data_IF_497093536764
#
_entry.id   IF_497093536764
#
_cell.length_a   1.000
_cell.length_b   1.000
_cell.length_c   1.000
_cell.angle_alpha   90.00
_cell.angle_beta   90.00
_cell.angle_gamma   90.00
#
_symmetry.space_group_name_H-M   'P 1'
#
loop_
_entity.id
_entity.type
_entity.pdbx_description
1 polymer ?
#
# COMPACT_ATOMS: atom_id res chain seq x y z
N UNK A 1 -9.99 3.30 -30.33
CA UNK A 1 -9.86 3.23 -28.97
C UNK A 1 -10.41 4.17 -27.83
N UNK A 2 -11.43 5.00 -27.64
CA UNK A 2 -11.13 5.78 -27.07
C UNK A 2 -10.76 5.79 -25.54
N UNK A 3 -9.75 5.85 -25.18
CA UNK A 3 -9.29 6.15 -23.76
C UNK A 3 -9.86 7.18 -22.68
N UNK A 4 -10.68 6.72 -22.39
CA UNK A 4 -11.26 7.87 -21.18
C UNK A 4 -10.04 8.11 -20.12
N UNK A 5 -9.91 9.36 -20.19
CA UNK A 5 -8.76 10.27 -19.72
C UNK A 5 -9.68 9.90 -17.92
N UNK A 6 -8.81 8.89 -17.32
CA UNK A 6 -8.91 8.88 -15.55
C UNK A 6 -9.06 10.36 -15.35
N UNK A 7 -10.51 10.32 -14.65
CA UNK A 7 -11.22 12.06 -13.92
C UNK A 7 -10.53 12.21 -12.45
N UNK A 8 -9.28 12.13 -12.70
CA UNK A 8 -7.68 12.04 -12.14
C UNK A 8 -6.77 13.16 -12.24
N UNK A 9 -6.76 13.86 -13.23
CA UNK A 9 -6.07 14.46 -13.98
C UNK A 9 -5.96 15.45 -13.24
N UNK A 10 -6.21 15.93 -12.91
CA UNK A 10 -6.85 17.31 -12.02
C UNK A 10 -6.00 17.17 -10.55
N UNK A 11 -6.04 15.79 -10.46
CA UNK A 11 -4.66 15.19 -8.56
C UNK A 11 -3.68 14.59 -9.06
N UNK A 12 -3.20 14.47 -10.43
CA UNK A 12 -1.65 14.72 -10.80
C UNK A 12 -1.03 15.66 -10.75
N UNK A 13 -1.66 17.02 -11.19
CA UNK A 13 -1.10 18.32 -11.13
C UNK A 13 -0.74 19.06 -9.51
N UNK A 14 -1.66 17.95 -8.42
CA UNK A 14 -1.76 18.46 -7.14
C UNK A 14 -0.67 18.11 -6.64
N UNK A 15 0.28 18.44 -5.59
CA UNK A 15 1.22 17.88 -4.66
C UNK A 15 0.54 17.21 -3.43
N UNK A 16 -0.91 17.36 -3.18
CA UNK A 16 -1.73 16.71 -2.67
C UNK A 16 -1.60 15.01 -3.00
N UNK A 17 -1.53 14.90 -4.39
CA UNK A 17 -1.86 13.31 -4.73
C UNK A 17 -1.73 11.90 -3.86
N UNK A 18 -0.42 12.31 -3.33
CA UNK A 18 -0.06 11.10 -2.14
C UNK A 18 -1.08 10.52 -0.95
N UNK A 19 -1.61 12.08 -0.73
CA UNK A 19 -2.83 12.08 0.34
C UNK A 19 -4.67 11.36 -0.33
N UNK A 20 -4.34 12.06 -1.49
CA UNK A 20 -5.92 11.63 -2.33
C UNK A 20 -5.70 9.82 -2.36
N UNK A 21 -4.60 9.24 -3.00
CA UNK A 21 -4.03 7.62 -2.95
C UNK A 21 -4.23 6.86 -1.61
N UNK A 22 -3.72 7.60 -0.64
CA UNK A 22 -4.08 6.85 1.37
C UNK A 22 -5.10 6.80 1.71
N UNK A 23 -6.12 8.21 1.19
CA UNK A 23 -7.34 8.22 1.73
C UNK A 23 -8.50 7.32 0.27
N UNK A 24 -8.12 6.85 -0.50
CA UNK A 24 -8.64 5.92 -1.28
C UNK A 24 -9.75 6.76 -2.28
N UNK A 25 -9.77 8.26 -2.16
CA UNK A 25 -10.64 9.06 -2.40
C UNK A 25 -11.36 8.88 -4.18
N UNK A 26 -10.18 8.63 -4.90
CA UNK A 26 -10.47 8.51 -5.78
C UNK A 26 -11.64 7.10 -6.16
N UNK A 27 -11.96 6.18 -5.12
CA UNK A 27 -12.81 4.87 -5.67
C UNK A 27 -14.30 5.56 -5.52
N UNK A 28 -14.68 6.61 -4.52
CA UNK A 28 -15.76 7.86 -4.60
C UNK A 28 -16.37 7.87 -5.62
N UNK A 29 -15.97 8.18 -7.03
CA UNK A 29 -16.81 8.41 -8.01
C UNK A 29 -17.44 7.13 -8.42
N UNK A 30 -16.59 6.07 -8.45
CA UNK A 30 -16.81 4.68 -9.17
C UNK A 30 -17.93 3.73 -7.80
N UNK A 31 -18.01 4.21 -6.72
CA UNK A 31 -18.95 3.53 -5.72
C UNK A 31 -20.40 4.29 -5.87
N UNK A 32 -20.49 5.49 -6.16
CA UNK A 32 -21.10 6.34 -6.95
C UNK A 32 -21.76 6.23 -7.58
N UNK A 33 -21.37 5.64 -8.86
CA UNK A 33 -21.75 5.20 -10.27
C UNK A 33 -22.64 3.73 -9.55
N UNK A 34 -21.36 3.16 -9.23
CA UNK A 34 -22.06 2.01 -8.87
C UNK A 34 -23.41 1.57 -7.94
N UNK A 35 -23.84 2.82 -7.48
CA UNK A 35 -25.12 3.04 -6.78
C UNK A 35 -26.07 3.26 -7.57
N UNK A 36 -26.08 3.94 -8.77
CA UNK A 36 -26.60 4.49 -9.05
C UNK A 36 -27.46 3.34 -10.71
N UNK A 37 -26.32 2.42 -11.03
CA UNK A 37 -26.79 1.56 -11.72
C UNK A 37 -25.60 0.53 -11.95
N UNK A 38 -26.02 -0.58 -12.65
CA UNK A 38 -25.39 -1.75 -12.95
C UNK A 38 -24.28 -1.30 -13.79
N UNK A 39 -23.14 -1.27 -12.72
CA UNK A 39 -21.84 -0.82 -13.65
C UNK A 39 -21.94 -2.07 -15.07
N UNK A 40 -21.09 -1.61 -15.94
CA UNK A 40 -20.79 -2.21 -17.10
C UNK A 40 -19.33 -2.30 -17.43
N UNK A 41 -18.79 -3.38 -17.83
CA UNK A 41 -17.40 -3.24 -18.32
C UNK A 41 -16.80 -1.77 -18.48
N UNK A 42 -17.44 -0.94 -19.28
CA UNK A 42 -17.07 0.38 -20.26
C UNK A 42 -16.83 1.49 -18.92
N UNK A 43 -17.19 1.04 -17.68
CA UNK A 43 -16.90 2.37 -16.33
C UNK A 43 -16.39 1.86 -15.58
N UNK A 44 -15.28 0.43 -15.85
CA UNK A 44 -14.09 -0.06 -15.20
C UNK A 44 -13.02 0.74 -15.66
N UNK A 45 -11.94 1.72 -14.67
CA UNK A 45 -10.62 1.95 -15.05
C UNK A 45 -10.17 1.03 -15.94
N UNK A 46 -9.44 1.47 -17.26
CA UNK A 46 -8.73 0.51 -17.74
C UNK A 46 -7.48 0.18 -17.19
N UNK A 47 -6.81 -1.56 -17.21
CA UNK A 47 -5.34 -1.36 -16.10
C UNK A 47 -4.65 -0.41 -16.62
N UNK A 48 -3.71 -0.15 -15.69
CA UNK A 48 -2.43 0.58 -15.32
C UNK A 48 -1.55 0.20 -16.53
N UNK A 49 -1.31 0.71 -17.45
CA UNK A 49 -0.18 0.24 -18.36
C UNK A 49 1.08 -0.70 -18.03
N UNK A 50 1.58 0.06 -16.51
CA UNK A 50 2.13 -0.73 -15.80
C UNK A 50 2.24 -2.23 -15.31
N UNK A 51 0.50 -2.74 -14.73
CA UNK A 51 0.08 -3.79 -14.67
C UNK A 51 -0.14 -4.80 -15.81
N UNK A 52 -0.58 -4.67 -17.10
CA UNK A 52 -0.46 -4.98 -17.86
C UNK A 52 0.49 -6.24 -18.22
N UNK A 53 -0.25 -7.54 -18.45
CA UNK A 53 0.39 -9.17 -18.18
C UNK A 53 1.58 -9.00 -19.75
N UNK A 54 1.28 -7.96 -20.20
CA UNK A 54 2.57 -7.98 -21.89
C UNK A 54 3.68 -7.03 -21.03
N UNK A 55 3.71 -6.20 -20.45
CA UNK A 55 4.94 -5.54 -19.80
C UNK A 55 5.68 -6.32 -18.46
N UNK A 56 4.40 -7.23 -17.95
CA UNK A 56 5.01 -8.43 -16.84
C UNK A 56 5.71 -9.15 -17.36
N UNK A 57 5.33 -9.76 -19.13
CA UNK A 57 6.06 -10.46 -19.67
C UNK A 57 7.41 -10.44 -20.38
N UNK A 58 6.86 -9.07 -20.58
CA UNK A 58 8.71 -8.56 -21.03
C UNK A 58 9.95 -8.24 -20.13
N UNK A 59 9.25 -8.02 -19.04
CA UNK A 59 10.38 -7.85 -17.90
C UNK A 59 10.92 -9.17 -17.32
N UNK A 60 9.69 -10.10 -17.83
CA UNK A 60 10.11 -11.50 -17.13
C UNK A 60 11.10 -12.13 -17.76
N UNK A 61 10.83 -12.02 -19.50
CA UNK A 61 11.52 -12.56 -20.89
C UNK A 61 12.78 -11.81 -20.65
N UNK A 62 13.30 -10.15 -20.66
CA UNK A 62 14.32 -9.68 -20.47
C UNK A 62 15.44 -10.61 -19.31
N UNK A 63 14.75 -10.89 -18.04
CA UNK A 63 15.70 -11.52 -17.13
C UNK A 63 15.57 -13.02 -17.54
N UNK A 64 15.25 -13.50 -18.20
CA UNK A 64 15.27 -14.52 -18.75
C UNK A 64 16.42 -15.04 -19.34
N UNK A 65 16.29 -14.07 -20.40
CA UNK A 65 17.49 -14.38 -21.48
C UNK A 65 18.49 -14.22 -21.13
N UNK A 66 18.64 -13.09 -20.30
CA UNK A 66 19.84 -12.58 -19.28
C UNK A 66 21.02 -13.98 -18.68
N UNK A 67 19.88 -14.26 -17.87
CA UNK A 67 19.97 -15.68 -16.95
C UNK A 67 20.18 -16.75 -18.30
N UNK A 68 19.50 -17.08 -19.11
CA UNK A 68 20.30 -18.62 -20.16
C UNK A 68 21.65 -18.12 -20.80
N UNK A 69 22.04 -16.84 -20.85
CA UNK A 69 23.26 -16.77 -21.47
C UNK A 69 24.28 -17.10 -20.67
N UNK A 70 23.97 -17.29 -19.24
CA UNK A 70 24.88 -16.93 -17.95
C UNK A 70 25.09 -18.30 -16.87
N UNK A 71 24.25 -19.39 -17.42
CA UNK A 71 24.18 -20.50 -16.68
C UNK A 71 23.19 -21.78 -17.34
N UNK A 72 24.11 -22.69 -17.18
CA UNK A 72 24.05 -24.06 -17.45
C UNK A 72 22.07 -24.53 -17.21
N UNK A 73 22.00 -24.43 -16.18
CA UNK A 73 20.36 -24.98 -15.09
C UNK A 73 20.24 -23.48 -14.95
N UNK A 74 18.84 -23.47 -15.41
CA UNK A 74 18.08 -22.21 -14.92
C UNK A 74 16.70 -22.76 -14.02
N UNK A 75 16.67 -21.54 -12.67
CA UNK A 75 16.12 -21.85 -11.77
C UNK A 75 14.72 -20.75 -11.86
N UNK A 76 13.43 -20.99 -12.14
CA UNK A 76 12.17 -20.17 -12.68
C UNK A 76 12.25 -19.10 -11.37
N UNK A 77 12.01 -19.81 -10.27
CA UNK A 77 11.73 -19.16 -8.95
C UNK A 77 12.60 -17.69 -8.75
N UNK A 78 14.13 -18.23 -8.66
CA UNK A 78 15.39 -17.36 -9.06
C UNK A 78 15.13 -16.33 -9.83
N UNK A 79 14.24 -16.66 -10.82
CA UNK A 79 14.53 -15.61 -11.98
C UNK A 79 13.06 -14.45 -11.21
N UNK A 80 11.76 -15.32 -11.06
CA UNK A 80 10.48 -14.38 -10.26
C UNK A 80 10.88 -13.75 -9.77
N UNK A 81 11.43 -14.00 -8.45
CA UNK A 81 12.11 -13.13 -6.85
C UNK A 81 13.00 -12.02 -7.71
N UNK A 82 13.89 -12.31 -8.50
CA UNK A 82 15.12 -11.12 -8.90
C UNK A 82 14.40 -10.29 -9.98
N UNK A 83 13.40 -10.46 -10.46
CA UNK A 83 12.50 -9.29 -11.31
C UNK A 83 11.66 -8.82 -10.56
N UNK A 84 10.84 -9.38 -9.46
CA UNK A 84 10.14 -8.53 -8.57
C UNK A 84 10.51 -7.95 -7.09
N UNK A 85 11.71 -8.30 -6.85
CA UNK A 85 12.12 -8.20 -5.25
C UNK A 85 12.18 -6.52 -5.33
N UNK A 86 12.52 -5.98 -6.39
CA UNK A 86 12.43 -4.02 -5.93
C UNK A 86 10.98 -3.95 -5.18
N UNK A 87 10.08 -4.27 -6.29
CA UNK A 87 8.41 -4.10 -6.14
C UNK A 87 8.41 -4.87 -4.76
N UNK A 88 8.62 -5.92 -4.09
CA UNK A 88 8.38 -6.67 -2.82
C UNK A 88 8.95 -5.52 -2.08
N UNK A 89 10.14 -5.24 -1.63
CA UNK A 89 11.33 -4.34 -0.48
C UNK A 89 10.19 -3.27 -0.42
N UNK A 90 9.77 -2.32 -1.61
CA UNK A 90 9.10 -1.36 -1.72
C UNK A 90 7.69 -1.34 -0.81
N UNK A 91 7.01 -2.46 -1.00
CA UNK A 91 5.84 -2.77 -0.31
C UNK A 91 6.29 -3.19 1.03
N UNK A 92 7.30 -4.11 1.27
CA UNK A 92 7.66 -4.33 2.20
C UNK A 92 7.81 -3.08 3.41
N UNK A 93 8.97 -1.64 2.71
CA UNK A 93 9.20 -0.70 3.35
C UNK A 93 7.83 -0.20 3.98
N UNK A 94 6.44 -0.01 3.18
CA UNK A 94 5.37 0.60 3.82
C UNK A 94 4.82 -0.64 4.79
N UNK A 95 5.44 -1.44 4.86
CA UNK A 95 4.57 -2.04 5.72
C UNK A 95 5.12 -1.97 7.08
N UNK A 96 6.76 -1.59 7.24
CA UNK A 96 7.52 -1.50 8.55
C UNK A 96 7.06 -0.62 9.70
N UNK A 97 6.21 0.55 9.27
CA UNK A 97 5.95 1.42 9.96
C UNK A 97 4.19 0.91 10.80
N UNK A 98 3.42 0.18 9.91
CA UNK A 98 2.51 -0.46 10.61
C UNK A 98 2.61 -1.83 12.02
N UNK A 99 4.06 -2.89 11.59
CA UNK A 99 4.44 -3.72 12.16
C UNK A 99 4.89 -3.00 13.24
N UNK A 100 5.48 -1.68 13.71
CA UNK A 100 6.11 -0.83 14.47
C UNK A 100 5.06 -0.74 15.35
N UNK A 101 3.88 -0.07 15.03
CA UNK A 101 2.55 0.24 15.50
C UNK A 101 2.27 -0.72 16.26
N UNK A 102 1.98 -2.27 15.32
CA UNK A 102 1.62 -3.33 16.05
C UNK A 102 2.16 -3.84 17.11
N UNK A 103 3.60 -3.32 17.56
CA UNK A 103 4.43 -3.73 18.35
C UNK A 103 4.47 -2.96 19.56
N UNK A 104 4.09 -1.39 19.20
CA UNK A 104 3.81 -0.58 20.01
C UNK A 104 2.50 -0.49 21.34
N UNK A 105 1.55 -0.86 20.51
CA UNK A 105 0.38 -0.99 20.89
C UNK A 105 -0.16 -1.79 22.43
N UNK A 106 0.31 -3.42 22.69
CA UNK A 106 0.61 -3.22 23.72
C UNK A 106 1.76 -3.29 24.44
N UNK A 107 2.70 -2.47 24.10
CA UNK A 107 3.73 -1.70 25.41
C UNK A 107 2.73 -0.75 25.78
N UNK A 108 2.63 0.36 25.34
CA UNK A 108 1.01 1.44 25.43
C UNK A 108 0.16 0.82 26.26
N UNK A 109 -0.63 -0.17 26.11
CA UNK A 109 -1.39 -0.85 26.69
C UNK A 109 -1.09 -1.13 28.46
N UNK A 110 0.58 -1.95 28.35
CA UNK A 110 1.03 -2.42 29.36
C UNK A 110 1.47 -1.52 30.56
N UNK A 111 2.48 -0.15 30.15
CA UNK A 111 2.65 1.13 30.55
C UNK A 111 0.92 1.92 31.25
N UNK A 112 -0.10 1.88 30.68
CA UNK A 112 -1.60 2.33 30.96
C UNK A 112 -1.90 1.64 32.55
N UNK A 113 -1.59 -0.10 32.48
CA UNK A 113 -2.25 -1.01 33.52
C UNK A 113 -0.95 -0.41 34.87
N UNK A 114 0.15 -0.16 34.22
CA UNK A 114 1.38 0.09 35.12
C UNK A 114 0.62 1.35 35.87
N UNK A 115 0.74 2.49 35.15
CA UNK A 115 0.19 3.60 35.56
C UNK A 115 -1.22 3.84 36.35
N UNK A 116 -2.10 3.06 36.34
CA UNK A 116 -3.44 3.19 37.04
C UNK A 116 -3.12 2.59 38.32
N UNK A 117 -2.16 1.47 38.62
CA UNK A 117 -2.19 0.17 39.76
C UNK A 117 -1.26 1.24 40.90
N UNK A 118 -0.45 2.55 40.07
CA UNK A 118 0.74 3.19 40.96
C UNK A 118 -0.18 4.47 41.01
N UNK A 119 -0.36 4.65 42.83
CA UNK A 119 -1.14 5.97 42.75
C UNK A 119 -0.76 6.66 43.30
N UNK A 120 0.78 7.66 43.11
CA UNK A 120 1.17 8.53 42.90
C UNK A 120 2.41 9.05 41.94
N UNK A 121 1.72 8.54 40.69
CA UNK A 121 2.14 9.31 39.52
C UNK A 121 0.39 10.64 39.16
N UNK A 122 1.46 11.77 38.64
CA UNK A 122 0.40 12.42 38.20
C UNK A 122 -0.49 12.28 36.82
N UNK A 123 -1.33 12.94 36.90
CA UNK A 123 -2.89 12.73 36.09
C UNK A 123 -2.67 12.88 34.68
N UNK A 124 -1.34 13.63 34.40
CA UNK A 124 -1.44 14.16 32.98
C UNK A 124 -0.44 13.17 32.22
N UNK A 125 0.00 12.40 32.42
CA UNK A 125 1.08 11.31 32.08
C UNK A 125 -0.14 10.06 31.38
N UNK A 126 -1.34 10.01 32.30
CA UNK A 126 -2.12 8.74 31.78
C UNK A 126 -3.15 9.71 30.24
N UNK A 127 -3.24 10.79 30.07
CA UNK A 127 -3.82 11.32 29.33
C UNK A 127 -2.72 11.72 28.35
N UNK A 128 -1.99 11.63 28.18
CA UNK A 128 -0.51 11.26 26.83
C UNK A 128 -0.63 10.17 26.53
N UNK A 129 -0.45 9.01 27.20
CA UNK A 129 -0.70 7.49 26.79
C UNK A 129 -1.94 7.34 26.01
N UNK A 130 -3.05 7.77 26.16
CA UNK A 130 -4.34 7.74 25.87
C UNK A 130 -4.62 8.25 24.38
N UNK A 131 -4.05 9.88 24.21
CA UNK A 131 -3.83 9.94 22.93
C UNK A 131 -2.55 9.75 22.45
N UNK A 132 -1.94 9.45 22.44
CA UNK A 132 -0.55 8.22 21.89
C UNK A 132 -1.64 7.54 21.33
N UNK A 133 -2.52 6.41 22.12
CA UNK A 133 -3.18 5.48 21.94
C UNK A 133 -3.91 5.60 20.71
N UNK A 134 -4.96 6.51 20.53
CA UNK A 134 -5.52 6.80 20.01
C UNK A 134 -5.26 7.49 18.72
N UNK A 135 -3.77 7.98 18.28
CA UNK A 135 -3.39 8.17 17.41
C UNK A 135 -2.35 7.12 16.48
N UNK A 136 -2.27 6.09 17.58
CA UNK A 136 -1.33 4.67 17.03
C UNK A 136 -2.60 3.80 16.30
N UNK A 137 -3.45 3.67 17.00
CA UNK A 137 -4.59 2.48 16.59
C UNK A 137 -5.54 3.38 15.07
#
# INVERSE_FOLDING_TARGET
>A
SHRKAYGLDWAEASWLRWIYVVFWSWVNPILNSGSKGKLTDDDLFDLSTNDECSQLLNKLETVWEKYENKHKHINIWKIIIKTYWKETVKSGLIFLPLLGVRIAQPLLLKRIVIHINDSISPSYVGYLYATELGLTT
#
